data_IF_982999323895
#
_entry.id   IF_982999323895
#
_cell.length_a   1.000
_cell.length_b   1.000
_cell.length_c   1.000
_cell.angle_alpha   90.00
_cell.angle_beta   90.00
_cell.angle_gamma   90.00
#
_symmetry.space_group_name_H-M   'P 1'
#
loop_
_entity.id
_entity.type
_entity.pdbx_description
1 polymer ?
#
# COMPACT_ATOMS: atom_id res chain seq x y z
N UNK A 1 -28.71 25.09 56.88
CA UNK A 1 -30.01 24.56 58.01
C UNK A 1 -31.12 23.91 57.34
N UNK A 2 -30.90 22.28 57.40
CA UNK A 2 -31.58 21.58 56.85
C UNK A 2 -31.73 21.33 55.46
N UNK A 3 -30.74 20.20 54.68
CA UNK A 3 -31.01 18.80 54.61
C UNK A 3 -32.25 17.70 54.88
N UNK A 4 -32.14 17.43 53.96
CA UNK A 4 -32.20 15.39 54.38
C UNK A 4 -33.00 15.24 52.54
N UNK A 5 -32.46 14.46 51.41
CA UNK A 5 -31.86 12.73 51.63
C UNK A 5 -33.19 11.92 51.31
N UNK A 6 -33.15 11.03 50.52
CA UNK A 6 -33.01 9.85 49.88
C UNK A 6 -33.81 9.43 49.80
N UNK A 7 -34.70 7.83 49.29
CA UNK A 7 -33.40 6.91 48.78
C UNK A 7 -34.07 6.01 48.00
N UNK A 8 -34.08 5.39 46.94
CA UNK A 8 -33.67 3.95 46.56
C UNK A 8 -34.59 3.51 45.17
N UNK A 9 -34.40 2.99 44.13
CA UNK A 9 -33.87 1.70 43.76
C UNK A 9 -33.79 1.74 42.29
N UNK A 10 -32.20 0.83 42.17
CA UNK A 10 -31.55 0.27 41.34
C UNK A 10 -32.76 -0.69 40.75
N UNK A 11 -32.55 -1.59 39.18
CA UNK A 11 -32.36 -2.36 38.46
C UNK A 11 -31.82 -1.68 37.16
N UNK A 12 -30.74 -2.58 36.82
CA UNK A 12 -30.24 -2.26 35.11
C UNK A 12 -30.99 -3.77 34.30
N UNK A 13 -31.46 -3.37 32.95
CA UNK A 13 -30.62 -4.62 31.88
C UNK A 13 -31.49 -4.28 30.54
N UNK A 14 -30.10 -4.09 29.82
CA UNK A 14 -30.03 -4.38 28.56
C UNK A 14 -31.50 -4.52 27.79
N UNK A 15 -31.84 -3.87 26.69
CA UNK A 15 -31.53 -4.32 25.11
C UNK A 15 -32.26 -3.01 23.78
N UNK A 16 -30.72 -3.13 23.22
CA UNK A 16 -31.10 -2.59 22.62
C UNK A 16 -32.58 -3.20 20.82
N UNK A 17 -33.52 -2.21 20.47
CA UNK A 17 -34.13 -2.64 19.35
C UNK A 17 -35.04 -1.27 18.29
N UNK A 18 -34.00 -0.42 17.93
CA UNK A 18 -34.61 0.58 16.80
C UNK A 18 -34.66 0.14 15.33
N UNK A 19 -36.35 -0.18 15.57
CA UNK A 19 -36.93 -0.79 14.38
C UNK A 19 -36.47 0.98 13.61
N UNK A 20 -35.70 0.95 12.14
CA UNK A 20 -35.60 1.89 10.97
C UNK A 20 -36.33 0.72 9.78
N UNK A 21 -37.18 0.74 8.88
CA UNK A 21 -37.57 0.16 7.82
C UNK A 21 -36.61 0.76 6.31
N UNK A 22 -36.12 -0.54 5.93
CA UNK A 22 -35.05 -0.63 4.62
C UNK A 22 -36.10 -0.85 3.66
N UNK A 23 -36.33 0.34 3.01
CA UNK A 23 -36.83 0.41 1.69
C UNK A 23 -35.76 0.32 0.04
N UNK A 24 -35.75 -0.84 -0.07
CA UNK A 24 -34.83 -0.89 -1.33
C UNK A 24 -34.36 0.09 -2.38
N UNK A 25 -33.47 0.35 -2.59
CA UNK A 25 -32.78 1.10 -3.81
C UNK A 25 -31.69 0.36 -3.89
N UNK A 26 -31.36 0.14 -5.21
CA UNK A 26 -30.45 -0.01 -5.89
C UNK A 26 -29.79 0.67 -7.35
N UNK A 27 -28.62 1.80 -7.15
CA UNK A 27 -28.24 2.95 -8.14
C UNK A 27 -27.56 1.74 -9.22
N UNK A 28 -28.38 1.43 -10.40
CA UNK A 28 -27.42 1.68 -11.73
C UNK A 28 -26.67 0.44 -12.71
N UNK A 29 -26.71 -0.28 -12.97
CA UNK A 29 -26.61 -1.07 -13.70
C UNK A 29 -26.67 -0.82 -15.50
N UNK A 30 -25.82 -0.22 -16.46
CA UNK A 30 -26.35 0.47 -17.70
C UNK A 30 -26.84 -1.15 -18.90
N UNK A 31 -28.45 -0.81 -18.47
CA UNK A 31 -28.82 -1.59 -20.02
C UNK A 31 -28.34 -1.37 -21.34
N UNK A 32 -27.81 -2.36 -22.24
CA UNK A 32 -27.70 -2.81 -23.18
C UNK A 32 -28.78 -2.76 -24.47
N UNK A 33 -29.22 -2.16 -24.93
CA UNK A 33 -30.80 -2.58 -25.80
C UNK A 33 -30.63 -3.09 -26.73
N UNK A 34 -31.61 -4.01 -27.04
CA UNK A 34 -31.67 -4.75 -27.92
C UNK A 34 -31.59 -4.79 -29.09
N UNK A 35 -30.90 -4.89 -30.25
CA UNK A 35 -30.78 -4.58 -31.87
C UNK A 35 -31.24 -5.76 -32.80
N UNK A 36 -31.96 -6.29 -33.15
CA UNK A 36 -32.53 -6.75 -34.33
C UNK A 36 -32.07 -8.24 -34.68
N UNK A 37 -33.15 -9.41 -34.48
CA UNK A 37 -33.08 -10.17 -35.13
C UNK A 37 -33.40 -9.94 -37.27
N UNK A 38 -32.77 -10.91 -38.08
CA UNK A 38 -33.37 -11.39 -38.90
C UNK A 38 -32.49 -12.03 -39.74
N UNK A 39 -33.52 -13.27 -40.07
CA UNK A 39 -33.07 -14.40 -40.60
C UNK A 39 -32.10 -14.72 -41.43
N UNK A 40 -31.47 -15.51 -41.15
CA UNK A 40 -30.89 -16.34 -42.33
C UNK A 40 -30.89 -17.95 -42.38
N UNK A 41 -31.23 -19.07 -43.03
CA UNK A 41 -31.78 -20.42 -43.61
C UNK A 41 -31.24 -21.66 -42.38
N UNK A 42 -31.87 -22.45 -42.02
CA UNK A 42 -30.92 -23.59 -41.45
C UNK A 42 -31.20 -24.70 -42.32
N UNK A 43 -29.90 -25.18 -42.97
CA UNK A 43 -29.35 -26.47 -43.57
C UNK A 43 -27.68 -26.80 -43.32
N UNK A 44 -27.57 -27.38 -42.27
CA UNK A 44 -26.92 -28.68 -42.45
C UNK A 44 -26.47 -29.19 -41.10
N UNK A 45 -26.88 -30.02 -41.02
CA UNK A 45 -26.46 -30.81 -39.98
C UNK A 45 -25.36 -31.57 -40.32
N UNK A 46 -24.59 -31.40 -39.71
CA UNK A 46 -23.47 -32.41 -39.09
C UNK A 46 -22.17 -31.85 -38.64
N UNK A 47 -22.26 -31.42 -37.61
CA UNK A 47 -20.54 -31.37 -36.65
C UNK A 47 -20.53 -32.99 -36.04
N UNK A 48 -19.14 -33.52 -36.75
CA UNK A 48 -19.26 -34.67 -35.90
C UNK A 48 -18.49 -34.37 -34.33
N UNK A 49 -18.93 -34.81 -32.85
CA UNK A 49 -18.72 -34.42 -32.10
C UNK A 49 -18.00 -35.53 -32.00
N UNK A 50 -16.63 -35.43 -32.28
CA UNK A 50 -15.16 -36.23 -31.79
C UNK A 50 -13.85 -35.62 -32.57
N UNK A 51 -13.02 -34.44 -31.95
CA UNK A 51 -11.89 -34.25 -32.20
C UNK A 51 -11.40 -33.84 -30.75
N UNK A 52 -11.34 -34.72 -29.43
CA UNK A 52 -9.77 -34.80 -29.54
C UNK A 52 -9.35 -33.97 -28.27
N UNK A 53 -9.81 -33.97 -27.02
CA UNK A 53 -8.23 -33.91 -26.37
C UNK A 53 -6.82 -33.30 -26.52
N UNK A 54 -7.07 -32.38 -27.21
CA UNK A 54 -5.48 -31.60 -27.03
C UNK A 54 -5.58 -30.80 -25.78
N UNK A 55 -5.52 -31.87 -24.34
CA UNK A 55 -5.43 -32.01 -23.17
C UNK A 55 -3.25 -32.26 -23.74
N UNK A 56 -2.30 -31.94 -24.87
CA UNK A 56 -1.28 -31.94 -24.92
C UNK A 56 -0.66 -30.67 -24.05
N UNK A 57 -0.85 -30.82 -23.22
CA UNK A 57 -0.02 -29.41 -22.18
C UNK A 57 1.65 -29.70 -22.75
N UNK A 58 2.27 -28.45 -22.54
CA UNK A 58 3.69 -28.52 -23.15
C UNK A 58 3.59 -29.03 -21.34
N UNK A 59 4.18 -30.47 -21.55
CA UNK A 59 4.92 -30.63 -20.63
C UNK A 59 6.31 -30.53 -19.45
N UNK A 60 6.90 -29.97 -20.68
CA UNK A 60 8.21 -29.40 -20.42
C UNK A 60 8.48 -27.96 -20.44
N UNK A 61 7.29 -26.91 -20.78
CA UNK A 61 7.29 -25.74 -20.59
C UNK A 61 7.64 -25.31 -19.30
N UNK A 62 8.55 -24.64 -18.99
CA UNK A 62 8.62 -23.80 -17.49
C UNK A 62 7.82 -23.15 -17.07
N UNK A 63 7.78 -23.28 -15.61
CA UNK A 63 5.71 -22.42 -15.10
C UNK A 63 6.40 -21.05 -15.30
N UNK A 64 5.57 -20.56 -16.25
CA UNK A 64 5.38 -18.74 -16.72
C UNK A 64 4.06 -18.39 -15.37
N UNK A 65 3.57 -16.81 -15.05
CA UNK A 65 2.99 -16.41 -14.51
C UNK A 65 1.49 -16.99 -15.18
N UNK A 66 1.40 -17.61 -16.43
CA UNK A 66 0.17 -17.98 -16.89
C UNK A 66 -0.07 -19.33 -16.06
N UNK A 67 0.34 -20.08 -15.57
CA UNK A 67 0.35 -21.57 -15.41
C UNK A 67 -0.88 -21.44 -13.93
N UNK A 68 -1.93 -22.32 -14.17
CA UNK A 68 -2.00 -22.62 -12.99
C UNK A 68 -3.67 -21.71 -13.45
N UNK A 69 -3.45 -20.69 -14.32
CA UNK A 69 -4.50 -19.40 -13.65
C UNK A 69 -6.22 -19.61 -14.01
N UNK A 70 -6.84 -19.82 -13.11
CA UNK A 70 -8.57 -19.77 -13.20
C UNK A 70 -8.80 -19.15 -14.20
N UNK A 71 -9.95 -19.88 -14.91
CA UNK A 71 -10.93 -19.90 -15.69
C UNK A 71 -11.03 -18.31 -15.37
N UNK A 72 -11.45 -17.25 -16.49
CA UNK A 72 -12.19 -15.92 -16.37
C UNK A 72 -13.45 -16.19 -15.93
N UNK A 73 -13.68 -15.64 -14.74
CA UNK A 73 -14.57 -15.83 -14.10
C UNK A 73 -15.40 -14.64 -13.09
N UNK A 74 -16.55 -14.23 -13.03
CA UNK A 74 -16.32 -12.30 -12.17
C UNK A 74 -15.74 -13.39 -10.73
N UNK A 75 -14.93 -12.57 -10.18
CA UNK A 75 -14.21 -13.00 -8.84
C UNK A 75 -14.01 -11.53 -8.41
N UNK A 76 -13.79 -11.96 -6.76
CA UNK A 76 -14.01 -10.85 -5.94
C UNK A 76 -12.48 -11.53 -5.33
N UNK A 77 -11.30 -10.28 -5.79
CA UNK A 77 -10.16 -10.60 -5.27
C UNK A 77 -9.93 -9.45 -3.69
N UNK A 78 -10.05 -10.69 -2.54
CA UNK A 78 -10.04 -9.72 -1.53
C UNK A 78 -9.26 -8.52 -0.81
N UNK A 79 -9.72 -7.24 -0.34
CA UNK A 79 -8.73 -6.31 -0.28
C UNK A 79 -8.12 -6.56 0.96
N UNK A 80 -6.67 -5.83 1.15
CA UNK A 80 -5.90 -5.58 1.82
C UNK A 80 -5.80 -4.08 2.46
N UNK A 81 -5.09 -4.08 3.28
CA UNK A 81 -5.17 -3.01 4.01
C UNK A 81 -4.36 -1.24 2.85
N UNK A 82 -4.74 -0.53 3.25
CA UNK A 82 -4.26 0.14 2.10
C UNK A 82 -2.64 0.39 2.50
N UNK A 83 -1.44 0.75 1.87
CA UNK A 83 -0.27 1.09 1.76
C UNK A 83 -0.18 2.63 1.69
N UNK A 84 0.25 2.89 2.97
CA UNK A 84 0.57 4.31 3.06
C UNK A 84 2.13 4.69 2.62
N UNK A 85 1.93 5.72 2.01
CA UNK A 85 2.80 6.31 1.69
C UNK A 85 4.40 7.07 2.41
N UNK A 86 3.92 6.27 3.54
CA UNK A 86 4.91 6.42 4.25
C UNK A 86 5.36 5.08 5.49
N UNK A 87 4.53 3.97 5.16
CA UNK A 87 4.66 2.89 6.11
C UNK A 87 5.66 2.53 5.82
N UNK A 88 5.95 1.72 7.56
CA UNK A 88 7.52 1.18 7.66
C UNK A 88 7.54 -0.29 7.46
N UNK A 89 6.24 -1.14 7.05
CA UNK A 89 6.05 -2.29 7.10
C UNK A 89 5.77 -2.27 5.41
N UNK A 90 6.26 -2.10 4.34
CA UNK A 90 6.13 -2.11 3.11
C UNK A 90 6.50 -4.02 2.87
N UNK A 91 6.98 -4.87 3.29
CA UNK A 91 7.52 -6.25 3.12
C UNK A 91 6.15 -6.72 3.61
N UNK A 92 5.66 -6.50 5.04
CA UNK A 92 4.13 -7.20 5.35
C UNK A 92 3.62 -6.61 4.73
N UNK A 93 3.31 -5.74 4.31
CA UNK A 93 1.88 -5.17 2.76
C UNK A 93 2.59 -6.10 1.63
N UNK A 94 3.25 -6.54 1.44
CA UNK A 94 3.92 -7.03 0.20
C UNK A 94 3.26 -8.59 0.72
N UNK A 95 3.12 -9.27 1.53
CA UNK A 95 2.96 -10.45 2.01
C UNK A 95 1.72 -10.80 2.22
N UNK A 96 0.85 -9.25 2.57
CA UNK A 96 -0.58 -9.73 2.86
C UNK A 96 -1.07 -9.40 1.00
N UNK A 97 -0.72 -8.66 0.51
CA UNK A 97 -1.20 -8.75 -1.31
C UNK A 97 -0.98 -10.48 -1.66
N UNK A 98 0.25 -11.24 -1.75
CA UNK A 98 0.50 -12.31 -2.31
C UNK A 98 -0.32 -13.50 -1.68
N UNK A 99 -0.83 -13.22 -0.32
CA UNK A 99 -2.28 -14.04 0.46
C UNK A 99 -3.16 -13.93 -0.58
N UNK A 100 -3.48 -12.23 -0.50
CA UNK A 100 -5.50 -12.07 -1.26
C UNK A 100 -5.02 -12.67 -2.24
N UNK A 101 -4.01 -13.10 -3.38
CA UNK A 101 -4.14 -12.94 -4.35
C UNK A 101 -3.82 -15.13 -4.39
N UNK A 102 -3.31 -15.24 -3.45
CA UNK A 102 -3.16 -16.73 -3.56
C UNK A 102 -4.42 -17.46 -3.16
N UNK A 103 -5.29 -17.18 -2.40
CA UNK A 103 -6.69 -17.82 -2.40
C UNK A 103 -7.24 -17.51 -3.58
N UNK A 104 -7.21 -17.09 -4.52
CA UNK A 104 -6.98 -17.21 -6.20
C UNK A 104 -6.40 -18.05 -7.28
N UNK A 105 -5.27 -18.59 -6.43
CA UNK A 105 -4.10 -18.77 -7.32
C UNK A 105 -3.56 -18.03 -8.83
N UNK A 106 -3.47 -16.38 -8.18
CA UNK A 106 -2.86 -15.26 -9.16
C UNK A 106 -1.60 -14.92 -8.42
N UNK A 107 -1.01 -15.33 -7.37
CA UNK A 107 0.24 -15.14 -6.66
C UNK A 107 1.25 -14.70 -7.67
N UNK A 108 1.41 -15.26 -8.91
CA UNK A 108 2.61 -15.47 -9.40
C UNK A 108 2.42 -14.19 -10.56
N UNK A 109 1.21 -13.52 -10.99
CA UNK A 109 0.90 -12.45 -11.50
C UNK A 109 2.02 -11.20 -11.62
N UNK A 110 2.34 -11.06 -9.81
CA UNK A 110 3.08 -9.84 -8.95
C UNK A 110 4.20 -10.28 -8.83
N UNK A 111 4.37 -11.79 -9.64
CA UNK A 111 5.99 -11.84 -8.78
C UNK A 111 6.90 -11.79 -10.37
N UNK A 112 7.72 -10.78 -10.66
CA UNK A 112 8.47 -10.36 -11.79
C UNK A 112 9.78 -11.45 -11.78
N UNK A 113 9.64 -12.19 -11.09
CA UNK A 113 10.81 -13.56 -11.18
C UNK A 113 10.68 -14.86 -11.83
N UNK A 114 8.98 -15.03 -11.87
CA UNK A 114 8.23 -15.95 -12.55
C UNK A 114 8.21 -14.98 -13.93
N UNK A 115 8.55 -16.03 -15.32
CA UNK A 115 8.61 -14.98 -16.82
C UNK A 115 6.85 -15.17 -16.87
N UNK A 116 6.75 -14.27 -17.74
CA UNK A 116 5.62 -14.08 -18.70
C UNK A 116 4.98 -15.18 -19.45
N UNK A 117 4.12 -15.48 -19.86
CA UNK A 117 3.79 -16.52 -21.13
C UNK A 117 4.01 -15.31 -22.60
N UNK A 118 4.62 -16.14 -23.59
CA UNK A 118 4.89 -15.81 -24.41
C UNK A 118 3.83 -15.59 -25.54
N UNK A 119 3.50 -14.11 -26.28
CA UNK A 119 2.59 -14.61 -27.60
C UNK A 119 2.12 -15.34 -28.07
N UNK A 120 0.87 -15.79 -28.89
CA UNK A 120 0.55 -17.31 -29.16
C UNK A 120 0.71 -18.35 -28.35
N UNK A 121 0.76 -18.44 -26.95
CA UNK A 121 0.61 -19.35 -26.17
C UNK A 121 -0.53 -19.57 -25.62
N UNK A 122 -1.14 -20.96 -25.50
CA UNK A 122 -2.72 -20.65 -25.29
C UNK A 122 -2.79 -20.09 -23.97
N UNK A 123 -2.14 -19.79 -22.37
CA UNK A 123 -2.64 -19.31 -21.56
C UNK A 123 -1.87 -17.61 -21.60
N UNK A 124 -1.64 -17.43 -22.80
CA UNK A 124 -1.42 -16.03 -22.87
C UNK A 124 -2.37 -14.78 -22.62
N UNK A 125 -3.49 -15.12 -23.15
CA UNK A 125 -4.74 -13.99 -23.35
C UNK A 125 -5.26 -14.16 -22.40
N UNK A 126 -5.24 -14.86 -21.54
CA UNK A 126 -6.01 -15.28 -19.71
C UNK A 126 -4.96 -14.49 -19.11
N UNK A 127 -3.41 -14.53 -19.37
CA UNK A 127 -2.50 -13.86 -18.53
C UNK A 127 -2.85 -12.62 -18.57
N UNK A 128 -2.84 -12.22 -19.62
CA UNK A 128 -2.74 -10.72 -19.75
C UNK A 128 -4.19 -10.18 -19.07
N UNK A 129 -5.21 -10.70 -19.14
CA UNK A 129 -6.25 -10.32 -18.37
C UNK A 129 -6.68 -10.34 -17.15
N UNK A 130 -5.92 -11.32 -16.45
CA UNK A 130 -5.67 -11.61 -15.23
C UNK A 130 -4.66 -10.44 -14.62
N UNK A 131 -4.05 -10.07 -15.32
CA UNK A 131 -2.58 -9.08 -14.76
C UNK A 131 -3.09 -7.72 -15.19
N UNK A 132 -4.08 -7.52 -15.85
CA UNK A 132 -4.60 -5.91 -15.62
C UNK A 132 -5.76 -6.18 -14.83
N UNK A 133 -6.00 -6.94 -14.00
CA UNK A 133 -7.45 -7.41 -13.39
C UNK A 133 -6.59 -6.45 -12.22
N UNK A 134 -5.67 -7.91 -11.75
CA UNK A 134 -4.68 -7.65 -10.65
C UNK A 134 -4.53 -6.14 -10.49
N UNK A 135 -3.67 -5.80 -11.62
CA UNK A 135 -3.22 -4.35 -11.86
C UNK A 135 -3.60 -3.33 -11.33
N UNK A 136 -5.30 -3.33 -11.82
CA UNK A 136 -5.96 -2.36 -11.28
C UNK A 136 -6.52 -2.52 -9.82
N UNK A 137 -6.28 -3.84 -9.50
CA UNK A 137 -6.77 -3.87 -8.19
C UNK A 137 -5.71 -3.31 -7.11
N UNK A 138 -4.41 -3.63 -7.38
CA UNK A 138 -3.62 -2.68 -7.15
C UNK A 138 -3.10 -1.74 -7.04
N UNK A 139 -3.78 -0.89 -7.68
CA UNK A 139 -3.55 0.59 -7.74
C UNK A 139 -5.00 0.72 -6.68
N UNK A 140 -5.58 0.16 -6.09
CA UNK A 140 -6.50 0.77 -5.42
C UNK A 140 -6.44 0.27 -3.73
N UNK A 141 -5.14 -0.45 -4.06
CA UNK A 141 -4.63 -1.22 -2.42
C UNK A 141 -3.83 -0.19 -1.87
N UNK A 142 -3.32 1.15 -2.49
CA UNK A 142 -2.43 2.37 -2.20
C UNK A 142 -3.39 3.14 -1.77
N UNK A 143 -2.66 4.09 -0.71
CA UNK A 143 -3.23 5.36 -0.82
C UNK A 143 -3.01 6.75 -1.84
N UNK A 144 -3.69 7.66 -1.62
CA UNK A 144 -3.77 8.68 -2.81
C UNK A 144 -2.68 9.17 -3.43
N UNK A 145 -1.63 9.46 -1.91
CA UNK A 145 0.03 10.05 -2.21
C UNK A 145 0.56 8.89 -3.35
N UNK A 146 0.55 8.08 -3.39
CA UNK A 146 1.05 6.62 -3.89
C UNK A 146 0.57 7.17 -5.28
N UNK A 147 -0.90 6.73 -4.99
CA UNK A 147 -1.40 6.78 -6.72
C UNK A 147 -1.53 8.13 -7.46
N UNK A 148 -0.98 9.06 -6.76
CA UNK A 148 -0.14 10.67 -7.50
C UNK A 148 0.85 10.49 -8.24
N UNK A 149 1.75 9.37 -7.24
CA UNK A 149 3.35 9.58 -7.36
C UNK A 149 3.07 8.52 -8.79
N UNK A 150 2.01 7.43 -8.92
CA UNK A 150 2.71 6.58 -9.94
C UNK A 150 1.57 7.14 -11.29
N UNK A 151 0.89 8.52 -10.77
CA UNK A 151 0.22 9.50 -12.09
C UNK A 151 1.34 10.05 -12.67
N UNK A 152 2.18 10.54 -12.38
CA UNK A 152 3.31 11.38 -12.70
C UNK A 152 4.66 10.92 -13.40
N UNK A 153 4.36 9.37 -13.21
CA UNK A 153 4.60 8.54 -14.37
C UNK A 153 4.63 8.67 -15.58
N UNK A 154 5.36 8.86 -16.58
CA UNK A 154 5.00 8.83 -17.90
C UNK A 154 4.51 7.63 -18.47
N UNK A 155 4.31 6.58 -18.06
CA UNK A 155 3.32 5.48 -17.90
C UNK A 155 3.30 4.86 -16.91
N UNK A 156 2.02 4.26 -16.37
CA UNK A 156 1.32 3.62 -15.63
C UNK A 156 1.52 1.85 -15.93
N UNK A 157 2.06 1.00 -15.46
CA UNK A 157 2.52 -0.06 -15.78
C UNK A 157 1.16 -0.82 -15.78
N UNK A 158 0.73 -1.40 -16.89
CA UNK A 158 -0.61 -1.94 -17.02
C UNK A 158 -0.72 -3.73 -16.49
N UNK A 159 0.63 -4.29 -15.81
CA UNK A 159 0.49 -6.13 -15.41
C UNK A 159 1.18 -5.69 -14.21
N UNK A 160 0.50 -6.20 -13.87
CA UNK A 160 0.41 -6.83 -12.22
C UNK A 160 2.07 -6.53 -11.43
N UNK A 161 2.67 -7.49 -12.03
CA UNK A 161 3.96 -7.34 -11.86
C UNK A 161 4.92 -6.18 -11.50
N UNK A 162 5.15 -5.18 -13.09
CA UNK A 162 5.28 -4.55 -13.32
C UNK A 162 4.74 -3.45 -12.08
N UNK A 163 3.56 -3.46 -12.24
CA UNK A 163 2.77 -2.70 -10.76
C UNK A 163 3.45 -2.92 -9.96
N UNK A 164 3.46 -3.74 -9.21
CA UNK A 164 3.65 -4.18 -7.88
C UNK A 164 5.06 -3.71 -7.64
N UNK A 165 5.95 -4.06 -8.45
CA UNK A 165 7.28 -3.70 -8.41
C UNK A 165 7.48 -2.02 -8.38
N UNK A 166 6.93 -1.50 -9.29
CA UNK A 166 7.00 -0.36 -9.10
C UNK A 166 6.23 0.64 -7.55
N UNK A 167 5.19 0.30 -7.35
CA UNK A 167 4.48 0.53 -5.93
C UNK A 167 5.66 0.46 -4.98
N UNK A 168 6.52 -1.09 -4.79
CA UNK A 168 7.49 -1.10 -3.79
C UNK A 168 8.51 -0.15 -3.94
N UNK A 169 8.92 0.22 -5.63
CA UNK A 169 10.13 0.73 -5.87
C UNK A 169 9.89 2.33 -5.31
N UNK A 170 8.75 2.74 -5.72
CA UNK A 170 8.16 4.33 -5.02
C UNK A 170 8.14 4.39 -3.88
N UNK A 171 7.63 3.44 -2.94
CA UNK A 171 7.62 3.93 -1.00
C UNK A 171 8.96 3.29 -0.65
N UNK A 172 9.97 3.12 -0.99
CA UNK A 172 11.18 2.98 -0.53
C UNK A 172 12.05 4.13 -0.86
N UNK A 173 11.54 4.38 -2.86
CA UNK A 173 12.06 6.14 -2.60
C UNK A 173 11.94 6.97 -1.61
N UNK A 174 10.34 7.49 -1.07
CA UNK A 174 9.84 8.16 -0.41
C UNK A 174 10.83 7.93 1.24
N UNK A 175 10.57 6.56 1.66
CA UNK A 175 11.32 6.28 2.59
C UNK A 175 12.85 6.99 2.90
N UNK A 176 13.48 6.99 1.98
CA UNK A 176 14.92 7.03 1.78
C UNK A 176 15.21 8.84 1.84
N UNK A 177 14.00 9.50 1.42
CA UNK A 177 14.54 10.43 0.93
C UNK A 177 14.01 11.32 2.20
N UNK A 178 12.92 11.08 3.19
CA UNK A 178 12.51 11.05 4.12
C UNK A 178 13.26 11.56 5.59
N UNK A 179 13.78 9.65 5.43
CA UNK A 179 15.23 9.23 6.34
C UNK A 179 16.52 10.35 5.97
N UNK A 180 17.15 10.38 4.69
CA UNK A 180 18.29 11.39 4.57
C UNK A 180 17.79 13.26 5.13
N UNK A 181 16.33 13.62 4.41
CA UNK A 181 16.07 14.94 5.06
C UNK A 181 16.08 14.90 6.52
N UNK A 182 15.37 13.95 6.99
CA UNK A 182 15.64 13.64 8.45
C UNK A 182 16.70 13.88 9.67
N UNK A 183 17.90 13.20 8.58
CA UNK A 183 19.17 13.17 9.15
C UNK A 183 19.74 14.61 8.76
N UNK A 184 19.67 15.30 7.61
CA UNK A 184 20.48 16.69 7.97
C UNK A 184 20.05 17.65 9.14
N UNK A 185 18.22 17.69 8.98
CA UNK A 185 17.83 18.32 9.91
C UNK A 185 18.40 18.22 11.47
N UNK A 186 18.64 16.80 12.11
CA UNK A 186 18.96 16.75 13.30
C UNK A 186 20.59 16.59 13.45
N UNK A 187 21.26 16.84 12.17
CA UNK A 187 23.14 17.26 12.51
C UNK A 187 22.96 19.02 13.14
N UNK A 188 22.17 19.45 12.27
CA UNK A 188 21.74 20.79 11.95
C UNK A 188 21.73 21.08 13.64
N UNK A 189 20.18 20.80 14.33
CA UNK A 189 20.08 20.39 15.37
C UNK A 189 20.92 20.88 16.68
N UNK A 190 21.60 19.08 16.57
CA UNK A 190 22.45 18.77 17.36
C UNK A 190 23.55 19.71 17.37
N UNK A 191 24.28 20.40 16.67
CA UNK A 191 25.37 21.53 16.23
C UNK A 191 24.93 22.57 16.98
N UNK A 192 23.87 23.06 17.10
CA UNK A 192 23.43 24.38 17.64
C UNK A 192 23.44 23.79 19.06
N UNK A 193 22.45 23.17 19.44
CA UNK A 193 22.71 22.63 20.53
C UNK A 193 24.20 22.29 21.80
N UNK A 194 25.08 21.88 21.49
CA UNK A 194 26.07 21.35 21.43
C UNK A 194 27.14 22.99 21.61
N UNK A 195 26.99 24.03 20.29
CA UNK A 195 27.28 25.15 20.88
C UNK A 195 27.09 25.59 21.87
N UNK A 196 25.55 25.94 22.79
CA UNK A 196 25.29 26.94 23.12
C UNK A 196 25.37 26.32 24.23
N UNK A 197 26.03 25.06 24.54
CA UNK A 197 26.30 24.17 25.56
C UNK A 197 27.98 24.69 26.15
N UNK A 198 28.87 24.96 24.97
CA UNK A 198 30.17 25.65 25.06
C UNK A 198 29.97 26.80 24.85
N UNK A 199 28.93 27.89 24.92
CA UNK A 199 28.84 28.70 25.45
C UNK A 199 28.18 29.06 26.77
N UNK A 200 27.97 28.52 27.21
CA UNK A 200 26.83 28.34 28.66
C UNK A 200 28.27 28.12 29.44
N UNK A 201 28.96 27.06 28.93
CA UNK A 201 30.08 26.76 29.65
C UNK A 201 31.07 28.05 29.86
N UNK A 202 31.69 28.34 28.66
CA UNK A 202 32.85 29.66 28.53
C UNK A 202 31.48 31.05 29.45
N UNK A 203 30.63 31.28 29.03
CA UNK A 203 29.75 32.48 30.35
C UNK A 203 30.14 32.18 31.60
N UNK A 204 29.83 30.45 32.12
CA UNK A 204 30.04 30.43 33.55
C UNK A 204 31.38 30.22 34.12
N UNK A 205 32.61 30.20 33.33
CA UNK A 205 34.01 30.61 33.72
C UNK A 205 34.88 31.70 33.50
N UNK A 206 33.87 32.40 32.47
CA UNK A 206 34.52 33.97 32.35
C UNK A 206 34.33 34.98 33.66
N UNK A 207 33.47 34.42 34.85
CA UNK A 207 33.49 35.21 35.96
C UNK A 207 34.54 34.43 37.22
N UNK A 208 35.71 34.57 37.38
CA UNK A 208 36.28 34.72 37.87
C UNK A 208 37.39 35.52 37.49
N UNK A 209 38.25 35.15 36.44
CA UNK A 209 39.88 36.33 36.17
C UNK A 209 39.44 37.56 36.10
N UNK A 210 38.28 38.65 36.36
CA UNK A 210 37.90 40.43 36.41
C UNK A 210 38.50 40.61 38.19
N UNK A 211 38.01 39.34 38.66
CA UNK A 211 38.57 39.69 40.61
C UNK A 211 40.21 39.22 41.09
N UNK A 212 40.61 38.55 40.19
CA UNK A 212 42.26 38.47 40.67
C UNK A 212 43.42 39.01 39.77
N UNK A 213 42.63 40.55 38.94
CA UNK A 213 43.78 41.61 38.51
C UNK A 213 43.88 42.64 39.38
N UNK A 214 42.83 42.50 40.16
CA UNK A 214 42.92 43.95 41.55
C UNK A 214 43.43 43.55 42.72
N UNK A 215 43.91 42.76 43.15
CA UNK A 215 44.70 42.43 44.29
C UNK A 215 45.97 42.21 44.39
N UNK A 216 47.01 42.83 43.09
CA UNK A 216 48.51 42.95 43.01
C UNK A 216 48.98 44.54 43.55
N UNK A 217 49.41 44.71 44.36
CA UNK A 217 49.69 46.12 45.00
C UNK A 217 51.24 45.48 45.06
N UNK A 218 52.25 46.41 44.92
CA UNK A 218 53.71 46.52 44.82
C UNK A 218 53.81 46.61 45.86
N UNK A 219 54.57 45.32 47.12
CA UNK A 219 55.44 45.97 47.98
C UNK A 219 57.05 46.37 48.09
N UNK A 220 56.66 47.89 48.11
CA UNK A 220 57.84 48.72 48.20
C UNK A 220 57.43 49.37 49.68
N UNK A 221 59.00 49.10 49.91
CA UNK A 221 59.12 50.12 51.29
C UNK A 221 58.62 49.41 52.95
N UNK A 222 59.62 49.32 53.93
CA UNK A 222 59.77 49.76 55.15
C UNK A 222 60.23 48.30 56.23
N UNK A 223 61.58 48.44 56.93
CA UNK A 223 62.54 49.71 56.89
C UNK A 223 63.73 48.37 57.44
#
# INVERSE_FOLDING_TARGET
MATNNSADYLASDAKTDSQITNTGQIPGLPKFEDLGANNVDPKDDKVDIKNDLLESADMNAPDTQGSNLPKLTQVIITNVPRLKHNSKDLEGWGLRVRYALAQLRLQHLINSSVPRPAKGQHNYNRWVKWSRTVASWLYLQVDEDIQEQLQRLRKIPSKADALFDTIMKVVRENDKAINSSGKVRNYGSQKESDLETVRKYIAAHQTPFHLLGSNLLPISSLR
#
